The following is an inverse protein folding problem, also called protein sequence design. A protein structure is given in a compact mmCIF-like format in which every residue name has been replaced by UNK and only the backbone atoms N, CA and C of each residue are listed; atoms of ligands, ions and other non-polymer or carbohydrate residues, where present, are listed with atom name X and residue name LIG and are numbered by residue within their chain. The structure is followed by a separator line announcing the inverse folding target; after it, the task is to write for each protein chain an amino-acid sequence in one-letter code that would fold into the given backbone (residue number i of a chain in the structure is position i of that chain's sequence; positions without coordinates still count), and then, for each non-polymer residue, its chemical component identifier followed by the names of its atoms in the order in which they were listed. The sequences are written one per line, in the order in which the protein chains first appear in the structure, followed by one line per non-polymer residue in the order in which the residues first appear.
data_IF_896011237811
#
_entry.id   IF_896011237811
#
_cell.length_a   1.000
_cell.length_b   1.000
_cell.length_c   1.000
_cell.angle_alpha   90.00
_cell.angle_beta   90.00
_cell.angle_gamma   90.00
#
_symmetry.space_group_name_H-M   'P 1'
#
loop_
_entity.id
_entity.type
_entity.pdbx_description
1 polymer ?
#
# COMPACT_ATOMS: atom_id res chain seq x y z
N UNK A 1 40.86 -12.21 -75.33
CA UNK A 1 39.76 -13.07 -75.83
C UNK A 1 39.94 -14.17 -75.07
N UNK A 2 39.05 -14.75 -74.01
CA UNK A 2 38.92 -16.17 -73.38
C UNK A 2 39.34 -17.44 -74.78
N UNK A 3 39.98 -17.94 -74.49
CA UNK A 3 39.97 -19.29 -75.28
C UNK A 3 39.16 -20.15 -75.15
N UNK A 4 38.29 -20.63 -76.41
CA UNK A 4 37.38 -21.51 -76.45
C UNK A 4 37.21 -23.11 -75.72
N UNK A 5 38.29 -23.29 -75.33
CA UNK A 5 38.52 -24.43 -74.45
C UNK A 5 38.46 -24.19 -73.22
N UNK A 6 38.64 -22.78 -72.77
CA UNK A 6 38.53 -22.59 -71.06
C UNK A 6 37.02 -22.01 -71.25
N UNK A 7 36.23 -21.93 -72.22
CA UNK A 7 35.09 -21.25 -72.37
C UNK A 7 34.14 -22.73 -72.17
N UNK A 8 34.72 -23.88 -72.76
CA UNK A 8 33.89 -24.99 -72.60
C UNK A 8 34.25 -25.86 -71.20
N UNK A 9 35.21 -25.78 -70.71
CA UNK A 9 35.64 -25.93 -69.18
C UNK A 9 34.87 -25.13 -68.45
N UNK A 10 34.99 -24.14 -68.53
CA UNK A 10 33.23 -23.26 -67.85
C UNK A 10 31.75 -23.71 -67.23
N UNK A 11 31.45 -24.14 -69.31
CA UNK A 11 30.36 -24.33 -69.03
C UNK A 11 30.12 -25.66 -68.44
N UNK A 12 31.21 -26.80 -68.67
CA UNK A 12 30.83 -28.20 -68.23
C UNK A 12 31.06 -28.26 -67.04
N UNK A 13 31.80 -27.41 -66.17
CA UNK A 13 32.18 -26.98 -64.73
C UNK A 13 30.30 -26.62 -64.36
N UNK A 14 29.60 -25.59 -64.98
CA UNK A 14 28.60 -24.86 -64.51
C UNK A 14 27.39 -26.41 -64.47
N UNK A 15 27.47 -27.20 -65.57
CA UNK A 15 26.46 -28.07 -66.13
C UNK A 15 26.34 -29.28 -65.28
N UNK A 16 27.89 -29.50 -64.28
CA UNK A 16 27.83 -30.58 -63.42
C UNK A 16 27.57 -30.21 -62.08
N UNK A 17 27.36 -29.02 -61.88
CA UNK A 17 27.43 -28.28 -60.58
C UNK A 17 26.41 -28.47 -59.56
N UNK A 18 25.78 -28.64 -58.40
CA UNK A 18 24.94 -29.26 -57.87
C UNK A 18 23.55 -28.38 -58.17
N UNK A 19 23.73 -26.82 -58.16
CA UNK A 19 23.35 -25.81 -59.07
C UNK A 19 22.06 -26.58 -59.86
N UNK A 20 23.08 -27.39 -60.72
CA UNK A 20 22.00 -27.62 -62.19
C UNK A 20 22.06 -29.01 -62.45
N UNK A 21 22.78 -30.05 -61.77
CA UNK A 21 22.52 -31.23 -61.81
C UNK A 21 21.06 -31.93 -61.98
N UNK A 22 20.24 -31.44 -61.44
CA UNK A 22 18.73 -31.83 -61.51
C UNK A 22 17.94 -30.80 -62.66
N UNK A 23 18.37 -30.52 -63.89
CA UNK A 23 17.89 -29.20 -64.57
C UNK A 23 18.60 -29.83 -65.86
N UNK A 24 18.35 -30.87 -66.34
CA UNK A 24 19.00 -31.34 -67.66
C UNK A 24 18.58 -29.93 -68.96
N UNK A 25 16.96 -30.04 -68.70
CA UNK A 25 16.77 -28.73 -69.41
C UNK A 25 17.49 -27.46 -69.38
N UNK A 26 17.23 -27.00 -68.42
CA UNK A 26 18.63 -25.72 -68.26
C UNK A 26 20.28 -26.07 -68.80
N UNK A 27 20.44 -27.20 -68.68
CA UNK A 27 21.72 -27.65 -69.14
C UNK A 27 22.10 -27.45 -70.74
N UNK A 28 20.58 -27.86 -71.45
CA UNK A 28 20.61 -28.10 -72.69
C UNK A 28 20.37 -26.78 -73.50
N UNK A 29 19.66 -26.05 -72.61
CA UNK A 29 19.52 -24.26 -72.98
C UNK A 29 20.83 -23.73 -72.79
N UNK A 30 21.71 -23.64 -72.21
CA UNK A 30 22.65 -22.99 -71.76
C UNK A 30 23.68 -23.62 -72.50
N UNK A 31 23.86 -24.68 -72.93
CA UNK A 31 24.78 -25.32 -74.09
C UNK A 31 24.51 -24.81 -74.89
N UNK A 32 23.40 -24.86 -75.36
CA UNK A 32 22.71 -24.09 -76.96
C UNK A 32 23.12 -22.99 -77.34
N UNK A 33 23.13 -22.03 -75.98
CA UNK A 33 23.15 -20.56 -76.21
C UNK A 33 24.91 -20.32 -76.50
N UNK A 34 26.03 -21.06 -75.15
CA UNK A 34 27.22 -20.66 -75.50
C UNK A 34 27.53 -21.29 -77.13
N UNK A 35 26.90 -22.78 -77.68
CA UNK A 35 27.47 -22.85 -78.97
C UNK A 35 27.09 -21.63 -80.17
N UNK A 36 26.02 -21.00 -79.67
CA UNK A 36 25.30 -19.83 -80.74
C UNK A 36 26.12 -18.89 -80.36
N UNK A 37 26.10 -18.60 -79.45
CA UNK A 37 27.51 -17.51 -78.92
C UNK A 37 29.05 -17.24 -79.45
N UNK A 38 29.69 -18.74 -79.57
CA UNK A 38 30.63 -19.23 -79.98
C UNK A 38 30.81 -18.87 -81.74
N UNK A 39 29.47 -19.43 -82.53
CA UNK A 39 29.81 -19.59 -83.71
C UNK A 39 29.49 -17.77 -83.88
N UNK A 40 29.30 -16.46 -83.35
CA UNK A 40 28.63 -15.70 -83.43
C UNK A 40 27.42 -15.35 -84.24
N UNK A 41 26.70 -16.35 -83.93
CA UNK A 41 25.13 -16.66 -84.16
C UNK A 41 24.36 -16.31 -83.00
N UNK A 42 24.18 -15.03 -82.50
CA UNK A 42 23.25 -14.79 -81.15
C UNK A 42 21.34 -15.00 -81.89
N UNK A 43 21.11 -15.63 -81.03
CA UNK A 43 20.10 -16.31 -81.64
C UNK A 43 18.69 -15.09 -81.01
N UNK A 44 17.87 -15.11 -81.87
CA UNK A 44 16.55 -14.15 -81.68
C UNK A 44 15.02 -15.10 -80.75
N UNK A 45 14.55 -14.62 -79.95
CA UNK A 45 13.39 -15.05 -79.08
C UNK A 45 12.61 -16.49 -79.95
N UNK A 46 12.25 -15.51 -81.40
CA UNK A 46 11.46 -16.48 -82.10
C UNK A 46 12.62 -18.04 -82.38
N UNK A 47 13.53 -17.67 -82.88
CA UNK A 47 14.69 -18.46 -83.15
C UNK A 47 14.88 -19.81 -81.71
N UNK A 48 14.97 -19.43 -81.01
CA UNK A 48 15.16 -19.94 -79.47
C UNK A 48 13.65 -21.02 -79.57
N UNK A 49 12.50 -20.31 -79.50
CA UNK A 49 11.26 -20.81 -79.78
C UNK A 49 11.14 -22.21 -80.78
N UNK A 50 11.77 -21.58 -81.63
CA UNK A 50 11.21 -23.21 -82.64
C UNK A 50 12.45 -23.88 -82.46
N UNK A 51 14.02 -23.60 -82.60
CA UNK A 51 14.87 -24.46 -82.79
C UNK A 51 15.05 -25.59 -81.15
N UNK A 52 14.89 -24.87 -79.94
CA UNK A 52 15.30 -25.27 -78.79
C UNK A 52 13.74 -25.99 -78.33
N UNK A 53 12.81 -24.95 -78.31
CA UNK A 53 11.24 -25.64 -77.82
C UNK A 53 10.52 -26.09 -78.52
N UNK A 54 10.93 -26.39 -79.91
CA UNK A 54 10.24 -27.00 -80.85
C UNK A 54 8.56 -26.53 -81.44
N UNK A 55 8.61 -25.27 -80.93
CA UNK A 55 7.29 -24.43 -81.27
C UNK A 55 6.75 -24.85 -82.69
N UNK A 56 5.65 -24.78 -83.26
CA UNK A 56 5.62 -24.38 -84.42
C UNK A 56 5.41 -23.12 -85.18
N UNK A 57 5.79 -22.43 -86.36
CA UNK A 57 6.18 -21.33 -87.20
C UNK A 57 5.14 -20.37 -86.83
N UNK A 58 4.29 -20.31 -86.51
CA UNK A 58 2.90 -19.81 -85.72
C UNK A 58 3.60 -19.17 -84.62
N UNK A 59 3.98 -18.83 -83.69
CA UNK A 59 4.94 -18.47 -82.21
C UNK A 59 4.94 -16.89 -82.85
N UNK A 60 4.53 -16.43 -81.60
CA UNK A 60 4.14 -14.81 -81.55
C UNK A 60 4.80 -14.75 -79.94
N UNK A 61 5.99 -14.26 -79.80
CA UNK A 61 6.60 -13.75 -78.60
C UNK A 61 5.68 -13.32 -77.68
N UNK A 62 5.23 -12.20 -77.88
CA UNK A 62 4.31 -11.43 -77.05
C UNK A 62 3.09 -12.15 -76.46
N UNK A 63 2.45 -13.66 -77.39
CA UNK A 63 1.79 -14.19 -76.46
C UNK A 63 2.09 -15.46 -75.66
N UNK A 64 3.31 -15.87 -76.07
CA UNK A 64 3.96 -17.29 -75.67
C UNK A 64 5.28 -16.27 -74.77
N UNK A 65 5.34 -16.89 -73.19
CA UNK A 65 6.17 -16.45 -72.45
C UNK A 65 7.55 -17.72 -72.38
N UNK A 66 7.10 -18.42 -73.29
CA UNK A 66 8.26 -19.67 -72.76
C UNK A 66 9.37 -19.43 -72.59
N UNK A 67 9.85 -18.81 -73.63
CA UNK A 67 11.12 -18.31 -73.54
C UNK A 67 11.94 -17.44 -72.54
N UNK A 68 11.26 -16.49 -72.40
CA UNK A 68 11.02 -15.42 -71.07
C UNK A 68 11.39 -16.09 -70.03
N UNK A 69 10.45 -17.10 -69.58
CA UNK A 69 10.51 -17.90 -68.53
C UNK A 69 11.57 -18.47 -68.22
N UNK A 70 12.11 -19.64 -69.08
CA UNK A 70 13.73 -20.53 -69.05
C UNK A 70 14.85 -19.36 -68.80
N UNK A 71 14.41 -18.24 -70.12
CA UNK A 71 15.69 -17.15 -69.80
C UNK A 71 15.56 -17.14 -67.98
N UNK A 72 14.46 -16.70 -67.89
CA UNK A 72 14.92 -16.14 -66.27
C UNK A 72 15.09 -16.63 -65.20
N UNK A 73 14.85 -18.33 -65.28
CA UNK A 73 15.37 -19.07 -64.41
C UNK A 73 16.89 -19.17 -64.57
N UNK A 74 17.03 -19.21 -65.57
CA UNK A 74 18.43 -19.77 -66.53
C UNK A 74 19.24 -18.43 -65.37
N UNK A 75 19.11 -17.59 -65.61
CA UNK A 75 19.94 -16.40 -64.98
C UNK A 75 19.35 -16.08 -63.55
N UNK A 76 19.02 -16.51 -63.03
CA UNK A 76 18.60 -17.01 -62.08
C UNK A 76 19.79 -18.37 -61.17
N UNK A 77 19.74 -18.89 -62.03
CA UNK A 77 20.35 -20.24 -61.33
C UNK A 77 21.88 -20.23 -61.83
N UNK A 78 22.04 -19.66 -63.02
CA UNK A 78 23.61 -18.88 -62.96
C UNK A 78 24.14 -18.04 -61.84
N UNK A 79 23.40 -17.39 -61.27
CA UNK A 79 23.17 -16.52 -60.22
C UNK A 79 24.02 -17.18 -59.09
N UNK A 80 22.68 -18.00 -58.68
CA UNK A 80 22.91 -19.39 -57.49
C UNK A 80 24.18 -19.88 -57.68
N UNK A 81 24.76 -20.63 -58.71
CA UNK A 81 26.29 -21.26 -58.84
C UNK A 81 27.25 -19.89 -58.63
N UNK A 82 27.56 -18.65 -58.54
CA UNK A 82 28.27 -17.84 -58.89
C UNK A 82 28.34 -17.11 -57.06
N UNK A 83 26.95 -17.36 -56.59
CA UNK A 83 27.25 -17.20 -55.49
C UNK A 83 27.56 -18.21 -54.30
N UNK A 84 27.75 -19.65 -54.60
CA UNK A 84 27.91 -20.91 -53.97
C UNK A 84 28.98 -21.62 -54.74
N UNK A 85 28.88 -22.46 -55.14
CA UNK A 85 29.87 -23.32 -55.74
C UNK A 85 30.94 -22.81 -56.64
N UNK A 86 30.55 -21.90 -57.15
CA UNK A 86 31.62 -21.02 -58.25
C UNK A 86 32.08 -20.06 -57.86
N UNK A 87 31.61 -19.69 -56.37
CA UNK A 87 32.23 -18.10 -55.56
C UNK A 87 33.71 -18.04 -55.39
N UNK A 88 34.44 -19.00 -56.39
CA UNK A 88 35.87 -19.00 -56.40
C UNK A 88 36.34 -18.74 -58.18
N UNK A 89 35.51 -18.80 -58.89
CA UNK A 89 35.73 -18.94 -60.36
C UNK A 89 36.05 -17.79 -60.86
N UNK A 90 37.49 -17.69 -61.85
CA UNK A 90 38.31 -16.74 -61.92
C UNK A 90 37.18 -15.90 -62.77
N UNK A 91 36.27 -16.68 -63.92
CA UNK A 91 35.74 -16.35 -65.04
C UNK A 91 34.26 -16.36 -64.82
N UNK A 92 32.78 -15.48 -65.09
CA UNK A 92 31.96 -15.87 -64.50
C UNK A 92 31.54 -15.44 -66.01
N UNK A 93 30.58 -16.81 -66.04
CA UNK A 93 29.35 -16.37 -67.14
C UNK A 93 28.10 -15.95 -66.81
N UNK A 94 27.44 -14.87 -68.20
CA UNK A 94 26.89 -13.91 -67.79
C UNK A 94 25.92 -13.56 -68.62
N UNK A 95 24.39 -13.99 -68.98
CA UNK A 95 23.68 -13.45 -70.14
C UNK A 95 22.79 -12.61 -69.73
N UNK A 96 23.28 -11.09 -70.15
CA UNK A 96 22.69 -9.91 -69.80
C UNK A 96 21.15 -10.05 -70.19
N UNK A 97 20.50 -9.29 -69.36
CA UNK A 97 19.50 -8.89 -69.09
C UNK A 97 18.48 -8.27 -70.50
N UNK A 98 17.55 -9.14 -71.49
CA UNK A 98 17.32 -8.71 -72.41
C UNK A 98 18.30 -9.16 -73.72
N UNK A 99 18.68 -9.94 -73.47
CA UNK A 99 19.50 -10.51 -74.44
C UNK A 99 19.98 -12.14 -74.18
N UNK A 100 20.33 -12.70 -75.50
CA UNK A 100 20.07 -13.95 -75.32
C UNK A 100 21.97 -14.80 -75.82
N UNK A 101 22.52 -13.65 -75.88
CA UNK A 101 24.08 -14.03 -75.91
C UNK A 101 24.69 -14.14 -74.43
N UNK A 102 25.54 -15.43 -74.39
CA UNK A 102 26.01 -15.31 -73.61
C UNK A 102 27.51 -14.84 -73.35
N UNK A 103 27.93 -14.48 -72.09
CA UNK A 103 29.50 -13.74 -72.19
C UNK A 103 30.11 -14.18 -70.79
N UNK A 104 31.35 -13.66 -71.36
CA UNK A 104 32.23 -14.76 -69.99
C UNK A 104 33.57 -13.51 -70.03
N UNK A 105 33.40 -13.24 -68.47
CA UNK A 105 33.76 -12.15 -68.19
C UNK A 105 34.83 -12.28 -67.39
N UNK A 106 35.90 -11.80 -66.87
CA UNK A 106 36.99 -11.94 -65.45
C UNK A 106 36.19 -11.63 -64.16
N UNK A 107 36.54 -12.35 -63.52
CA UNK A 107 35.99 -11.85 -62.10
C UNK A 107 36.24 -10.80 -61.16
N UNK A 108 35.57 -9.12 -61.29
CA UNK A 108 36.57 -8.25 -60.44
C UNK A 108 36.92 -8.65 -59.35
N UNK A 109 38.61 -8.53 -58.56
CA UNK A 109 38.94 -8.77 -57.57
C UNK A 109 38.36 -7.35 -56.43
N UNK A 110 37.19 -7.60 -56.25
CA UNK A 110 36.62 -6.59 -55.40
C UNK A 110 37.52 -6.71 -53.70
N UNK A 111 38.37 -6.01 -53.05
CA UNK A 111 38.91 -5.35 -51.93
C UNK A 111 37.97 -5.66 -51.03
N UNK A 112 38.14 -6.67 -50.12
CA UNK A 112 37.30 -7.03 -48.65
C UNK A 112 37.11 -6.06 -47.73
N UNK A 113 36.12 -4.85 -47.57
CA UNK A 113 36.07 -3.91 -46.44
C UNK A 113 35.67 -4.69 -45.29
N UNK A 114 36.79 -5.36 -44.19
CA UNK A 114 35.95 -5.40 -43.08
C UNK A 114 35.06 -4.61 -42.09
N UNK A 115 34.20 -4.31 -42.32
CA UNK A 115 33.70 -3.04 -41.50
C UNK A 115 32.22 -3.58 -41.03
N UNK A 116 32.44 -5.01 -39.73
CA UNK A 116 31.33 -5.04 -39.30
C UNK A 116 31.20 -4.38 -38.12
N UNK A 117 30.67 -2.94 -37.73
CA UNK A 117 30.68 -2.60 -36.22
C UNK A 117 29.91 -3.96 -35.32
N UNK A 118 30.47 -4.64 -34.60
CA UNK A 118 30.39 -5.51 -33.22
C UNK A 118 29.55 -4.57 -32.76
N UNK A 119 28.56 -4.24 -32.19
CA UNK A 119 28.73 -3.77 -31.25
C UNK A 119 29.14 -4.75 -29.40
N UNK A 120 30.74 -4.44 -29.06
CA UNK A 120 30.85 -4.78 -28.11
C UNK A 120 30.09 -5.46 -27.45
N UNK A 121 30.28 -7.17 -26.42
CA UNK A 121 29.79 -7.50 -25.87
C UNK A 121 29.80 -6.38 -24.54
N UNK A 122 30.98 -6.04 -24.27
CA UNK A 122 31.05 -5.16 -23.00
C UNK A 122 30.51 -4.03 -23.18
N UNK A 123 29.73 -3.04 -24.45
CA UNK A 123 28.83 -1.99 -24.32
C UNK A 123 27.29 -2.75 -23.58
N UNK A 124 27.31 -3.69 -24.73
CA UNK A 124 25.98 -4.36 -24.15
C UNK A 124 25.53 -4.12 -22.83
N UNK A 125 27.08 -5.29 -21.94
CA UNK A 125 27.40 -5.26 -20.45
C UNK A 125 26.88 -4.34 -19.83
N UNK A 126 27.71 -3.14 -20.00
CA UNK A 126 27.57 -2.03 -19.41
C UNK A 126 26.60 -1.22 -18.97
N UNK A 127 25.42 -1.06 -20.72
CA UNK A 127 24.21 -0.81 -20.29
C UNK A 127 23.42 -1.30 -19.71
N UNK A 128 23.14 -2.62 -19.78
CA UNK A 128 22.53 -4.01 -18.81
C UNK A 128 23.00 -3.69 -17.13
N UNK A 129 24.53 -3.18 -17.03
CA UNK A 129 24.58 -2.50 -15.72
C UNK A 129 24.43 -1.22 -15.03
N UNK A 130 23.91 -0.49 -16.07
CA UNK A 130 23.23 1.17 -15.77
C UNK A 130 21.97 0.50 -15.45
N UNK A 131 21.17 0.05 -16.19
CA UNK A 131 19.27 -0.24 -16.38
C UNK A 131 19.59 -1.03 -15.09
N UNK A 132 20.39 -2.08 -14.23
CA UNK A 132 19.80 -2.55 -12.86
C UNK A 132 20.76 -1.55 -12.03
N UNK A 133 21.35 -0.76 -11.86
CA UNK A 133 21.42 0.21 -11.40
C UNK A 133 20.46 1.07 -10.64
N UNK A 134 19.97 1.88 -11.93
CA UNK A 134 18.96 2.68 -12.22
C UNK A 134 17.50 1.76 -11.44
N UNK A 135 17.35 0.75 -11.95
CA UNK A 135 16.23 -0.11 -11.68
C UNK A 135 16.33 -0.47 -9.89
N UNK A 136 17.56 -0.57 -9.21
CA UNK A 136 18.09 -0.77 -8.10
C UNK A 136 17.61 0.44 -7.18
N UNK A 137 18.19 1.39 -8.02
CA UNK A 137 17.75 2.65 -6.88
C UNK A 137 16.31 3.11 -7.05
N UNK A 138 15.65 2.91 -8.52
CA UNK A 138 14.09 2.94 -8.41
C UNK A 138 13.18 1.97 -7.24
N UNK A 139 13.93 0.90 -7.40
CA UNK A 139 13.59 0.03 -6.48
C UNK A 139 13.50 0.57 -4.80
N UNK A 140 14.76 0.56 -4.81
CA UNK A 140 15.26 1.16 -2.96
C UNK A 140 14.14 2.46 -2.68
N UNK A 141 14.15 3.68 -3.78
CA UNK A 141 13.30 4.86 -3.43
C UNK A 141 12.08 4.56 -3.46
N UNK A 142 11.02 3.77 -4.39
CA UNK A 142 10.08 3.18 -4.12
C UNK A 142 9.95 2.30 -2.80
N UNK A 143 10.34 1.26 -2.18
CA UNK A 143 10.32 0.60 -1.33
C UNK A 143 10.97 1.63 0.43
N UNK A 144 11.44 2.59 0.22
CA UNK A 144 11.88 3.30 1.42
C UNK A 144 10.49 4.50 1.21
N UNK A 145 9.94 5.03 0.02
CA UNK A 145 8.63 5.44 0.07
C UNK A 145 7.32 4.93 0.09
N UNK A 146 7.64 3.19 -0.04
CA UNK A 146 6.36 2.66 0.66
C UNK A 146 6.30 2.42 2.27
N UNK A 147 7.86 1.91 2.40
CA UNK A 147 8.44 1.87 3.85
C UNK A 147 7.96 3.21 4.92
N UNK A 148 8.12 4.09 4.22
CA UNK A 148 7.40 5.27 4.90
C UNK A 148 6.16 5.82 5.05
N UNK A 149 5.20 5.70 3.88
CA UNK A 149 3.67 5.11 4.57
C UNK A 149 3.16 4.27 5.29
N UNK A 150 3.71 3.09 4.83
CA UNK A 150 3.34 1.70 6.13
C UNK A 150 4.05 2.24 7.18
N UNK A 151 4.62 3.01 7.15
CA UNK A 151 5.60 2.88 8.73
C UNK A 151 4.55 4.09 9.74
N UNK A 152 3.82 5.30 8.95
CA UNK A 152 2.88 5.93 9.06
C UNK A 152 1.74 5.21 10.05
N UNK A 153 1.66 4.07 9.37
CA UNK A 153 0.09 3.26 9.82
C UNK A 153 0.15 2.48 10.97
N UNK A 154 1.35 1.94 11.08
CA UNK A 154 1.88 1.22 12.15
C UNK A 154 3.29 1.13 13.04
N UNK A 155 3.72 2.86 13.03
CA UNK A 155 5.10 3.37 13.56
C UNK A 155 4.11 3.09 15.40
N UNK A 156 5.77 2.49 15.99
CA UNK A 156 6.09 3.01 17.54
C UNK A 156 5.64 3.86 18.01
N UNK A 157 5.20 4.41 19.29
CA UNK A 157 4.77 5.70 20.05
C UNK A 157 6.52 5.65 19.95
N UNK A 158 7.07 6.91 19.90
CA UNK A 158 8.62 7.26 20.37
C UNK A 158 8.07 7.22 21.55
N UNK A 159 9.58 6.78 22.25
CA UNK A 159 9.70 6.39 23.84
C UNK A 159 9.52 7.68 24.63
N UNK A 160 10.12 8.94 23.95
CA UNK A 160 10.12 10.19 24.79
C UNK A 160 8.66 11.11 24.22
N UNK A 161 7.97 10.25 24.26
CA UNK A 161 6.58 10.99 24.09
C UNK A 161 5.67 11.83 25.48
N UNK A 162 5.54 12.73 25.31
CA UNK A 162 5.58 13.45 26.62
C UNK A 162 4.05 12.92 27.08
N UNK A 163 3.15 12.58 26.54
CA UNK A 163 2.06 11.48 26.91
C UNK A 163 2.51 10.71 27.72
N UNK A 164 2.91 9.54 27.29
CA UNK A 164 3.56 8.31 27.68
C UNK A 164 5.07 8.02 28.65
N UNK A 165 5.86 9.03 28.20
CA UNK A 165 6.96 8.45 28.54
C UNK A 165 7.07 8.01 30.42
N UNK A 166 6.40 9.61 30.76
CA UNK A 166 6.64 9.23 32.90
C UNK A 166 5.52 8.23 32.90
N UNK A 167 4.61 7.27 31.92
CA UNK A 167 4.19 6.21 32.90
C UNK A 167 5.44 4.79 32.67
N UNK A 168 6.52 4.90 31.91
CA UNK A 168 7.34 3.94 31.85
C UNK A 168 8.65 4.34 32.62
N UNK A 169 9.13 5.42 33.07
CA UNK A 169 10.03 5.73 33.74
C UNK A 169 10.20 5.47 35.01
N UNK A 170 9.32 5.86 35.88
CA UNK A 170 9.37 5.88 36.82
C UNK A 170 9.18 4.37 37.98
N UNK A 171 9.08 3.50 37.10
CA UNK A 171 9.40 1.59 37.54
C UNK A 171 8.05 1.45 38.25
N UNK A 172 6.84 2.18 38.38
CA UNK A 172 5.47 1.94 38.86
C UNK A 172 5.27 1.43 37.86
N UNK A 173 4.23 -0.15 38.27
CA UNK A 173 3.44 -0.71 37.78
C UNK A 173 2.43 0.00 37.35
N UNK A 174 1.62 -0.20 35.88
CA UNK A 174 0.63 0.61 35.51
C UNK A 174 -0.73 -0.66 35.03
N UNK A 175 -1.65 0.03 35.27
CA UNK A 175 -2.59 -0.63 35.77
C UNK A 175 -3.81 0.22 34.76
N UNK A 176 -4.47 -0.55 33.80
CA UNK A 176 -5.64 -0.02 32.95
C UNK A 176 -6.93 -0.50 33.24
N UNK A 177 -7.57 0.27 33.54
CA UNK A 177 -8.45 0.31 34.03
C UNK A 177 -9.81 0.55 32.58
N UNK A 178 -10.53 -0.18 32.54
CA UNK A 178 -11.63 -0.48 31.79
C UNK A 178 -13.24 0.28 32.28
N UNK A 179 -13.72 1.16 32.03
CA UNK A 179 -14.93 1.20 32.56
C UNK A 179 -16.37 0.80 32.24
N UNK A 180 -15.86 -0.55 32.56
CA UNK A 180 -17.31 -1.56 32.26
C UNK A 180 -18.59 -1.30 33.13
N UNK A 181 -19.69 -1.89 32.55
CA UNK A 181 -20.84 -1.65 32.91
C UNK A 181 -21.68 -2.81 34.02
N UNK A 182 -22.13 -2.01 35.71
CA UNK A 182 -22.57 -3.00 36.10
C UNK A 182 -23.63 -4.14 36.25
N UNK A 183 -23.54 -5.12 36.05
CA UNK A 183 -24.61 -6.34 35.57
C UNK A 183 -25.63 -6.72 36.15
N UNK A 184 -26.83 -7.05 36.46
CA UNK A 184 -27.78 -6.83 37.32
C UNK A 184 -28.38 -7.65 36.79
N UNK A 185 -28.97 -9.03 37.49
CA UNK A 185 -30.40 -9.67 37.55
C UNK A 185 -31.88 -9.50 38.47
N UNK A 186 -32.73 -9.02 37.34
CA UNK A 186 -34.15 -8.99 37.39
C UNK A 186 -35.13 -10.60 37.10
N UNK A 187 -35.80 -10.56 38.22
CA UNK A 187 -37.09 -11.42 38.08
C UNK A 187 -37.77 -10.51 36.93
N UNK A 188 -38.18 -11.32 35.66
CA UNK A 188 -39.59 -10.57 35.30
C UNK A 188 -40.51 -11.78 35.68
N UNK A 189 -41.61 -11.47 35.78
CA UNK A 189 -42.76 -12.03 35.98
C UNK A 189 -43.91 -12.08 34.86
N UNK A 190 -43.78 -11.65 34.02
CA UNK A 190 -44.27 -11.81 32.80
C UNK A 190 -43.78 -13.17 31.95
N UNK A 191 -42.38 -13.18 32.19
CA UNK A 191 -41.61 -13.95 31.21
C UNK A 191 -41.37 -15.21 31.86
N UNK A 192 -41.42 -15.06 33.23
CA UNK A 192 -41.52 -16.17 34.05
C UNK A 192 -39.82 -16.87 34.60
N UNK A 193 -38.68 -15.76 34.37
CA UNK A 193 -37.20 -15.54 34.18
C UNK A 193 -36.24 -14.37 34.77
N UNK A 194 -35.49 -14.41 34.85
CA UNK A 194 -34.36 -13.67 35.09
C UNK A 194 -33.98 -13.62 34.16
N UNK A 195 -33.58 -12.06 33.85
CA UNK A 195 -32.89 -11.34 32.92
C UNK A 195 -31.02 -10.49 33.37
N UNK A 196 -30.82 -10.84 32.61
CA UNK A 196 -30.21 -9.70 32.84
C UNK A 196 -29.94 -8.41 32.29
N UNK A 197 -29.90 -7.20 33.04
CA UNK A 197 -30.37 -5.73 32.66
C UNK A 197 -28.69 -4.78 33.06
N UNK A 198 -28.84 -3.84 32.08
CA UNK A 198 -27.73 -2.67 32.77
C UNK A 198 -28.63 -1.69 32.81
N UNK A 199 -28.38 -0.97 34.32
CA UNK A 199 -29.55 -0.29 34.43
C UNK A 199 -28.23 1.16 34.32
N UNK A 200 -28.52 2.47 33.02
CA UNK A 200 -28.11 3.27 33.22
C UNK A 200 -27.67 4.13 34.04
N UNK A 201 -28.43 4.19 35.23
CA UNK A 201 -28.61 5.02 36.54
C UNK A 201 -27.93 4.82 37.54
N UNK A 202 -27.81 3.08 37.50
CA UNK A 202 -26.93 3.11 38.42
C UNK A 202 -25.61 1.90 38.30
N UNK A 203 -24.64 2.62 38.57
CA UNK A 203 -23.23 3.12 38.11
C UNK A 203 -21.97 2.50 39.49
N UNK A 204 -22.64 2.67 40.46
CA UNK A 204 -22.21 2.76 42.06
C UNK A 204 -22.95 2.27 43.22
N UNK A 205 -21.98 1.27 44.00
CA UNK A 205 -22.70 1.15 45.02
C UNK A 205 -23.96 1.53 46.13
N UNK A 206 -23.57 3.10 46.12
CA UNK A 206 -24.27 3.86 46.89
C UNK A 206 -25.71 4.19 45.88
N UNK A 207 -25.58 4.65 44.92
CA UNK A 207 -26.78 4.18 43.54
C UNK A 207 -27.32 3.10 43.77
N UNK A 208 -27.02 2.18 43.92
CA UNK A 208 -27.36 0.32 43.63
C UNK A 208 -28.62 0.99 45.41
N UNK A 209 -28.14 1.53 46.44
CA UNK A 209 -28.63 1.37 47.87
C UNK A 209 -29.80 2.30 47.77
N UNK A 210 -29.54 3.31 47.07
CA UNK A 210 -30.73 4.37 46.68
C UNK A 210 -31.66 3.94 46.06
N UNK A 211 -31.49 2.61 45.29
CA UNK A 211 -32.01 2.18 44.23
C UNK A 211 -33.17 1.43 45.56
N UNK A 212 -32.44 0.16 45.76
CA UNK A 212 -33.22 -0.77 46.17
C UNK A 212 -33.90 0.41 47.91
N UNK A 213 -33.69 1.13 48.22
CA UNK A 213 -34.38 2.33 49.36
C UNK A 213 -35.61 2.60 48.56
N UNK A 214 -35.55 3.04 47.14
CA UNK A 214 -36.80 4.36 46.59
C UNK A 214 -37.69 2.93 46.08
N UNK A 215 -37.10 1.53 45.67
CA UNK A 215 -38.04 0.88 44.92
C UNK A 215 -38.41 -0.63 46.09
N UNK A 216 -38.50 -0.79 47.24
CA UNK A 216 -38.46 -2.24 48.21
C UNK A 216 -39.43 -3.28 47.37
N UNK A 217 -39.58 -3.13 46.49
CA UNK A 217 -40.65 -4.41 46.19
C UNK A 217 -40.01 -5.02 44.66
N UNK A 218 -38.75 -4.20 43.88
CA UNK A 218 -38.15 -3.99 43.30
C UNK A 218 -36.89 -4.97 43.49
N UNK A 219 -36.41 -6.09 43.21
CA UNK A 219 -35.33 -6.96 43.54
C UNK A 219 -34.23 -6.93 42.48
N UNK A 220 -33.13 -6.09 42.59
CA UNK A 220 -32.09 -6.41 41.70
C UNK A 220 -30.91 -6.99 42.46
N UNK A 221 -30.72 -8.18 41.44
CA UNK A 221 -29.51 -9.08 42.05
C UNK A 221 -28.01 -8.66 41.55
N UNK A 222 -27.23 -8.20 42.14
CA UNK A 222 -25.92 -7.25 41.44
C UNK A 222 -25.03 -8.84 40.94
N UNK A 223 -24.48 -8.73 39.99
CA UNK A 223 -23.52 -9.54 39.58
C UNK A 223 -22.47 -9.38 40.21
N UNK A 224 -21.15 -10.46 40.10
CA UNK A 224 -20.18 -10.20 41.01
C UNK A 224 -18.91 -9.97 39.31
N UNK A 225 -19.29 -9.91 38.30
CA UNK A 225 -19.42 -9.79 36.91
C UNK A 225 -19.62 -8.70 36.30
N UNK A 226 -18.99 -7.57 35.61
CA UNK A 226 -19.61 -6.60 34.87
C UNK A 226 -19.22 -6.75 33.49
N UNK A 227 -20.22 -6.08 32.79
CA UNK A 227 -20.51 -6.21 31.26
C UNK A 227 -19.36 -5.22 30.57
N UNK A 228 -18.48 -5.59 29.59
CA UNK A 228 -17.60 -4.72 28.72
C UNK A 228 -18.61 -4.52 27.75
N UNK A 229 -18.51 -2.85 27.98
CA UNK A 229 -18.59 -2.16 26.67
C UNK A 229 -18.20 -2.26 25.03
N UNK A 230 -18.65 -2.29 24.20
CA UNK A 230 -18.61 -2.49 22.57
C UNK A 230 -17.47 -2.08 22.56
N UNK A 231 -17.00 -0.41 22.72
CA UNK A 231 -16.08 0.29 22.75
C UNK A 231 -14.39 0.19 22.88
N UNK A 232 -15.08 -0.79 24.15
CA UNK A 232 -13.21 -1.31 24.61
C UNK A 232 -12.54 -1.89 23.53
N UNK A 233 -13.28 -2.59 23.48
CA UNK A 233 -12.39 -3.21 22.08
C UNK A 233 -11.32 -2.80 21.11
N UNK A 234 -11.92 -1.84 20.54
CA UNK A 234 -11.37 -0.94 19.55
C UNK A 234 -10.20 0.02 20.47
N UNK A 235 -10.50 0.71 21.92
CA UNK A 235 -9.90 1.25 22.83
C UNK A 235 -8.57 0.34 22.84
N UNK A 236 -9.02 -0.92 23.20
CA UNK A 236 -7.49 -2.17 23.74
C UNK A 236 -6.99 -2.55 22.65
N UNK A 237 -7.45 -2.33 21.22
CA UNK A 237 -6.55 -2.90 19.81
C UNK A 237 -5.36 -1.45 19.95
N UNK A 238 -6.40 -0.32 19.72
CA UNK A 238 -5.28 1.40 19.92
C UNK A 238 -4.27 1.43 20.85
N UNK A 239 -4.79 0.74 22.19
CA UNK A 239 -3.51 0.76 23.39
C UNK A 239 -2.56 0.07 23.03
N UNK A 240 -2.50 -1.00 22.42
CA UNK A 240 -1.96 -2.24 22.34
C UNK A 240 -0.62 -1.34 21.22
N UNK A 241 -0.98 -0.76 20.75
CA UNK A 241 0.68 -0.25 19.98
C UNK A 241 1.40 0.76 20.99
N UNK A 242 1.01 1.50 21.97
CA UNK A 242 1.30 1.67 23.42
C UNK A 242 2.17 1.10 23.81
N UNK A 243 1.54 -0.12 24.38
CA UNK A 243 2.35 -0.82 25.53
C UNK A 243 3.12 -1.62 24.50
N UNK A 244 3.20 -2.15 22.92
CA UNK A 244 4.10 -2.47 22.65
C UNK A 244 5.77 -1.84 22.48
N UNK A 245 5.44 -0.26 22.10
CA UNK A 245 6.18 0.42 21.82
C UNK A 245 7.37 0.39 23.35
N UNK A 246 6.64 0.59 24.53
CA UNK A 246 7.18 0.72 25.68
C UNK A 246 7.52 -0.76 26.17
N UNK A 247 7.48 -2.47 25.13
CA UNK A 247 8.20 -3.27 25.49
C UNK A 247 7.82 -3.37 27.17
N UNK A 248 6.02 -3.14 27.47
CA UNK A 248 5.98 -3.15 28.68
C UNK A 248 5.19 -3.92 29.15
N UNK A 249 4.54 -4.86 30.38
CA UNK A 249 3.01 -5.82 30.18
C UNK A 249 2.11 -4.68 31.51
N UNK A 250 1.30 -4.75 31.03
CA UNK A 250 0.42 -3.99 31.33
C UNK A 250 -1.38 -4.97 32.03
N UNK A 251 -1.27 -4.54 33.11
CA UNK A 251 -2.47 -5.24 33.91
C UNK A 251 -3.68 -4.08 33.96
N UNK A 252 -4.62 -5.60 33.15
CA UNK A 252 -5.92 -5.01 32.62
C UNK A 252 -6.69 -5.52 33.25
N UNK A 253 -8.16 -4.74 33.77
CA UNK A 253 -8.98 -4.41 35.17
C UNK A 253 -10.38 -4.15 34.38
N UNK A 254 -11.16 -4.27 35.58
CA UNK A 254 -12.15 -4.10 35.18
C UNK A 254 -12.73 -2.60 36.27
N UNK A 255 -13.29 -1.65 36.10
CA UNK A 255 -13.46 -1.00 37.20
C UNK A 255 -14.43 -1.18 37.85
N UNK A 256 -15.60 -1.91 37.59
CA UNK A 256 -16.55 -2.76 38.85
C UNK A 256 -15.87 -3.39 39.42
N UNK A 257 -14.60 -4.26 39.19
CA UNK A 257 -14.00 -5.11 40.00
C UNK A 257 -13.08 -4.84 41.33
N UNK A 258 -12.24 -3.52 40.86
CA UNK A 258 -11.72 -2.06 41.60
C UNK A 258 -12.61 -1.80 42.83
N UNK A 259 -14.04 -1.83 43.07
CA UNK A 259 -14.81 -1.52 43.37
C UNK A 259 -15.86 -2.84 44.62
N UNK A 260 -15.39 -3.98 43.90
CA UNK A 260 -16.02 -5.12 44.83
C UNK A 260 -15.20 -5.07 46.50
N UNK A 261 -16.49 -5.58 47.20
CA UNK A 261 -15.75 -5.13 48.54
C UNK A 261 -14.39 -6.06 49.20
N UNK A 262 -13.80 -6.84 48.30
CA UNK A 262 -12.10 -7.30 47.65
C UNK A 262 -11.46 -6.27 47.72
N UNK A 263 -11.65 -4.92 46.95
CA UNK A 263 -10.51 -4.17 46.70
C UNK A 263 -10.75 -2.70 47.44
N UNK A 264 -9.65 -2.92 48.13
CA UNK A 264 -9.32 -1.53 48.92
C UNK A 264 -8.39 -0.02 48.07
N UNK A 265 -9.23 1.00 48.09
CA UNK A 265 -8.32 1.95 47.95
C UNK A 265 -6.62 1.97 48.07
N UNK A 266 -6.25 1.95 49.05
CA UNK A 266 -4.83 1.03 49.08
C UNK A 266 -4.25 0.52 48.23
N UNK A 267 -4.57 0.23 47.07
CA UNK A 267 -4.09 -0.82 45.89
C UNK A 267 -3.76 0.03 44.75
N UNK A 268 -4.70 0.76 45.07
CA UNK A 268 -4.07 1.89 43.77
C UNK A 268 -3.01 2.75 44.25
N UNK A 269 -2.71 3.00 45.15
CA UNK A 269 -1.25 3.63 45.55
C UNK A 269 -0.24 3.33 45.07
N UNK A 270 0.68 3.44 44.51
CA UNK A 270 2.18 3.10 44.21
C UNK A 270 1.97 2.61 42.90
N UNK A 271 0.83 3.08 41.74
CA UNK A 271 0.37 2.72 40.30
C UNK A 271 0.28 3.46 39.43
N UNK A 272 1.01 3.71 38.18
CA UNK A 272 0.20 4.54 37.53
C UNK A 272 -1.49 3.55 36.49
N UNK A 273 -2.00 4.77 36.42
CA UNK A 273 -3.30 4.13 36.43
C UNK A 273 -3.97 5.01 34.60
N UNK A 274 -4.44 4.27 34.23
CA UNK A 274 -4.65 4.43 32.62
C UNK A 274 -6.35 4.12 32.56
N UNK A 275 -7.28 5.26 32.43
CA UNK A 275 -8.44 4.75 32.11
C UNK A 275 -9.37 5.01 30.85
N UNK A 276 -9.85 4.44 30.54
CA UNK A 276 -10.88 3.65 29.02
C UNK A 276 -12.58 3.66 29.38
N UNK A 277 -13.42 4.55 29.19
CA UNK A 277 -14.53 4.48 29.12
C UNK A 277 -15.84 5.52 29.18
N UNK A 278 -16.78 5.30 29.41
CA UNK A 278 -17.84 6.65 30.17
C UNK A 278 -17.31 7.64 30.90
N UNK A 279 -17.52 9.12 30.85
CA UNK A 279 -17.77 9.42 32.18
C UNK A 279 -18.70 8.86 33.35
N UNK A 280 -19.53 8.14 33.43
CA UNK A 280 -20.53 7.58 33.85
C UNK A 280 -19.68 6.14 34.92
N UNK A 281 -19.02 5.63 34.07
CA UNK A 281 -17.74 4.63 34.34
C UNK A 281 -16.52 5.04 35.28
N UNK A 282 -16.18 6.08 35.65
CA UNK A 282 -15.24 6.79 36.35
C UNK A 282 -15.47 6.42 38.06
N UNK A 283 -16.45 5.94 38.02
CA UNK A 283 -16.70 6.04 39.64
C UNK A 283 -16.12 6.65 41.22
N UNK A 284 -14.65 5.46 41.31
CA UNK A 284 -14.09 5.80 42.59
C UNK A 284 -12.88 7.07 41.92
N UNK A 285 -12.60 6.39 40.92
CA UNK A 285 -11.73 7.68 40.21
C UNK A 285 -12.29 9.31 39.95
N UNK A 286 -13.33 9.42 39.88
CA UNK A 286 -14.60 10.57 39.98
C UNK A 286 -13.83 11.48 40.50
N UNK A 287 -12.53 11.25 41.84
CA UNK A 287 -11.93 12.67 42.84
C UNK A 287 -11.06 13.21 42.04
N UNK A 288 -10.72 12.20 40.83
CA UNK A 288 -9.70 12.96 40.01
C UNK A 288 -10.02 14.10 39.19
N UNK A 289 -11.43 14.19 38.70
CA UNK A 289 -11.96 15.26 38.11
C UNK A 289 -12.09 16.45 39.05
N UNK A 290 -13.09 15.95 40.15
CA UNK A 290 -12.93 17.23 41.14
C UNK A 290 -11.59 17.80 41.92
N UNK A 291 -10.51 17.12 41.75
CA UNK A 291 -9.16 17.97 41.80
C UNK A 291 -8.81 18.63 40.91
N UNK A 292 -8.99 18.59 39.70
CA UNK A 292 -8.98 19.65 38.47
C UNK A 292 -9.95 20.31 38.13
N UNK A 293 -11.26 20.17 39.38
CA UNK A 293 -12.49 21.39 38.83
C UNK A 293 -12.90 21.05 37.92
N UNK A 294 -13.07 20.08 37.07
CA UNK A 294 -13.78 19.73 36.02
C UNK A 294 -15.04 18.71 36.71
N UNK A 295 -16.31 19.31 35.57
CA UNK A 295 -17.30 18.61 36.56
C UNK A 295 -18.08 17.84 34.92
N UNK A 296 -19.27 17.05 34.73
CA UNK A 296 -19.70 16.55 33.96
C UNK A 296 -21.16 16.31 34.38
N UNK A 297 -22.34 16.46 33.15
CA UNK A 297 -23.40 16.47 33.47
C UNK A 297 -24.03 15.47 32.42
N UNK A 298 -24.49 14.26 32.67
CA UNK A 298 -25.47 13.64 31.55
C UNK A 298 -26.98 14.10 31.36
N UNK A 299 -27.38 14.32 30.02
CA UNK A 299 -29.16 14.64 29.55
C UNK A 299 -29.89 13.76 30.34
N UNK A 300 -30.83 14.41 31.09
CA UNK A 300 -32.11 13.79 31.74
C UNK A 300 -32.41 12.66 30.40
N UNK A 301 -32.74 12.85 29.37
CA UNK A 301 -33.42 12.01 28.48
C UNK A 301 -32.34 11.27 27.16
N UNK A 302 -31.00 11.67 27.67
CA UNK A 302 -30.17 10.51 27.11
C UNK A 302 -28.55 10.18 27.64
N UNK A 303 -28.74 9.05 27.93
CA UNK A 303 -27.24 8.26 28.32
C UNK A 303 -26.37 8.61 28.03
N UNK A 304 -26.46 9.03 26.24
CA UNK A 304 -24.86 9.38 25.74
C UNK A 304 -24.49 10.58 25.11
N UNK A 305 -24.91 11.39 25.70
CA UNK A 305 -25.12 12.97 25.91
C UNK A 305 -25.14 13.95 27.30
N UNK A 306 -24.07 15.07 26.92
CA UNK A 306 -23.88 15.53 28.30
C UNK A 306 -23.53 16.83 27.77
N UNK A 307 -22.81 17.24 29.32
CA UNK A 307 -22.01 18.64 29.24
C UNK A 307 -20.77 18.16 30.34
N UNK A 308 -19.47 18.91 29.50
CA UNK A 308 -18.12 19.35 30.53
C UNK A 308 -18.41 20.71 30.92
N UNK A 309 -18.32 20.89 32.11
CA UNK A 309 -17.95 22.04 32.76
C UNK A 309 -16.40 21.75 33.30
N UNK A 310 -15.99 23.02 32.61
CA UNK A 310 -14.56 23.19 32.73
C UNK A 310 -13.74 24.63 33.95
N UNK A 311 -12.62 24.92 34.41
CA UNK A 311 -12.42 26.03 34.72
C UNK A 311 -11.78 26.71 34.30
N UNK A 312 -12.42 28.04 33.84
CA UNK A 312 -11.76 29.10 32.55
C UNK A 312 -10.51 29.72 32.91
N UNK A 313 -10.18 30.68 32.54
CA UNK A 313 -8.49 31.47 32.93
C UNK A 313 -9.08 32.73 34.19
N UNK A 314 -10.30 33.21 34.45
CA UNK A 314 -10.80 33.71 35.08
C UNK A 314 -11.24 32.83 36.47
N UNK A 315 -10.41 33.46 37.70
CA UNK A 315 -10.92 32.88 38.94
C UNK A 315 -12.51 32.58 39.00
N UNK A 316 -12.91 31.70 39.50
CA UNK A 316 -14.31 31.06 39.87
C UNK A 316 -15.21 31.41 38.55
N UNK A 317 -14.54 31.20 37.38
CA UNK A 317 -15.52 31.33 36.01
C UNK A 317 -15.47 30.11 35.67
N UNK A 318 -16.16 29.38 34.85
CA UNK A 318 -15.80 28.12 34.11
C UNK A 318 -16.64 28.14 32.67
N UNK A 319 -16.07 27.19 31.82
CA UNK A 319 -16.67 26.93 30.38
C UNK A 319 -17.54 25.95 30.86
N UNK A 320 -18.58 25.76 29.72
CA UNK A 320 -19.34 24.52 29.60
C UNK A 320 -19.24 24.77 28.07
N UNK A 321 -19.10 23.12 27.69
CA UNK A 321 -18.90 22.47 26.39
C UNK A 321 -20.67 21.33 26.60
N UNK A 322 -21.09 21.50 25.21
CA UNK A 322 -22.12 20.42 25.57
C UNK A 322 -22.27 19.56 23.80
N UNK A 323 -22.13 18.55 24.15
CA UNK A 323 -22.44 17.65 22.85
C UNK A 323 -23.86 18.00 22.03
N UNK A 324 -23.69 18.25 21.22
CA UNK A 324 -24.75 18.64 19.67
C UNK A 324 -25.44 17.95 18.84
N UNK A 325 -26.79 17.59 18.78
CA UNK A 325 -27.15 16.40 17.99
C UNK A 325 -27.71 17.61 16.86
N UNK A 326 -27.31 17.48 15.34
CA UNK A 326 -27.83 18.06 14.41
C UNK A 326 -28.88 17.57 13.45
N UNK A 327 -28.39 16.40 13.34
CA UNK A 327 -29.86 15.45 12.96
C UNK A 327 -29.76 13.78 13.20
N UNK A 328 -30.50 12.74 12.72
CA UNK A 328 -30.11 11.47 13.03
C UNK A 328 -28.78 10.62 12.94
N UNK A 329 -28.28 11.47 11.45
CA UNK A 329 -27.16 11.19 11.49
C UNK A 329 -25.85 11.43 11.46
N UNK A 330 -25.96 13.03 12.00
CA UNK A 330 -24.60 13.75 12.25
C UNK A 330 -25.02 14.27 13.42
N UNK A 331 -23.73 14.39 14.37
CA UNK A 331 -23.45 14.52 15.84
C UNK A 331 -22.14 15.03 16.24
N UNK A 332 -22.40 16.21 17.29
CA UNK A 332 -20.86 16.54 17.94
C UNK A 332 -20.65 15.80 19.37
N UNK A 333 -19.82 14.30 19.77
CA UNK A 333 -19.76 14.04 20.97
C UNK A 333 -18.68 14.82 21.57
N UNK A 334 -18.55 14.60 22.79
CA UNK A 334 -17.23 15.13 23.24
C UNK A 334 -16.64 14.30 24.40
N UNK A 335 -15.33 14.15 23.71
CA UNK A 335 -14.41 13.34 24.55
C UNK A 335 -14.02 14.31 25.31
N UNK A 336 -12.40 13.93 26.39
CA UNK A 336 -12.12 14.46 27.50
C UNK A 336 -10.37 13.70 27.67
N UNK A 337 -10.17 14.18 28.11
CA UNK A 337 -8.54 13.52 27.99
C UNK A 337 -7.52 14.55 28.99
N UNK A 338 -6.97 13.63 30.40
CA UNK A 338 -6.82 14.66 31.43
C UNK A 338 -5.36 13.25 31.84
N UNK A 339 -4.39 13.94 32.11
CA UNK A 339 -2.84 13.19 32.81
C UNK A 339 -2.81 14.21 33.80
N UNK A 340 -2.93 13.77 34.93
CA UNK A 340 -2.76 13.92 36.75
C UNK A 340 -2.00 13.91 36.96
N UNK A 341 -1.22 14.09 37.99
CA UNK A 341 -0.24 13.82 39.11
C UNK A 341 -0.88 13.43 40.14
N UNK A 342 -0.23 11.58 40.67
CA UNK A 342 -0.74 11.18 42.15
C UNK A 342 0.01 11.36 43.04
N UNK A 343 0.33 10.48 43.94
CA UNK A 343 0.88 11.11 45.29
C UNK A 343 2.71 10.71 45.33
N UNK A 344 2.97 9.28 44.44
CA UNK A 344 4.54 9.04 44.71
C UNK A 344 4.48 8.71 43.37
N UNK A 345 4.78 10.41 42.34
CA UNK A 345 5.40 9.88 40.48
C UNK A 345 4.68 9.40 39.75
N UNK A 346 3.15 9.18 40.47
CA UNK A 346 2.12 7.98 39.97
C UNK A 346 1.52 9.37 38.99
N UNK A 347 1.22 8.39 37.66
CA UNK A 347 0.66 9.45 36.70
C UNK A 347 -0.32 8.36 36.06
N UNK A 348 -1.85 9.40 36.36
CA UNK A 348 -2.96 8.85 36.23
C UNK A 348 -3.75 9.40 34.47
N UNK A 349 -3.61 8.61 33.85
CA UNK A 349 -4.39 9.28 32.34
C UNK A 349 -5.77 8.41 32.09
N UNK A 350 -6.99 9.73 32.28
CA UNK A 350 -7.84 9.29 32.11
C UNK A 350 -8.67 9.86 30.36
N UNK A 351 -9.05 8.66 29.37
CA UNK A 351 -9.52 8.65 28.34
C UNK A 351 -10.98 8.36 28.77
N UNK A 352 -11.59 9.45 28.38
CA UNK A 352 -13.34 9.40 28.54
C UNK A 352 -14.46 10.06 27.31
N UNK A 353 -15.21 9.76 27.42
CA UNK A 353 -16.78 10.27 26.89
C UNK A 353 -17.44 10.51 27.14
N UNK A 354 -18.95 11.12 26.38
CA UNK A 354 -20.18 10.73 26.75
C UNK A 354 -20.22 9.42 25.64
N UNK A 355 -20.05 9.57 24.45
CA UNK A 355 -20.64 7.92 23.69
C UNK A 355 -19.42 7.10 22.81
N UNK A 356 -19.79 6.17 22.73
CA UNK A 356 -18.59 5.51 22.16
C UNK A 356 -17.48 5.93 20.90
N UNK A 357 -18.02 6.84 20.15
CA UNK A 357 -17.18 7.41 19.13
C UNK A 357 -16.20 8.64 19.53
N UNK A 358 -16.49 9.19 20.82
CA UNK A 358 -15.68 9.93 21.32
C UNK A 358 -14.85 9.81 22.47
N UNK A 359 -15.40 8.32 23.20
CA UNK A 359 -14.40 7.00 23.71
C UNK A 359 -13.52 6.75 22.94
N UNK A 360 -13.41 6.48 21.88
CA UNK A 360 -12.81 5.60 20.62
C UNK A 360 -11.82 6.59 20.34
N UNK A 361 -12.23 7.69 19.96
CA UNK A 361 -11.22 8.80 19.21
C UNK A 361 -10.79 9.21 20.41
N UNK A 362 -10.84 9.89 21.95
CA UNK A 362 -9.80 10.06 22.35
C UNK A 362 -8.71 9.19 22.92
N UNK A 363 -9.32 7.72 23.14
CA UNK A 363 -8.04 6.49 22.65
C UNK A 363 -6.75 6.19 21.66
N UNK A 364 -8.00 6.61 20.71
CA UNK A 364 -6.97 6.46 19.60
C UNK A 364 -6.10 8.03 18.90
N UNK A 365 -6.64 9.14 19.73
CA UNK A 365 -5.70 10.43 19.56
C UNK A 365 -4.30 10.41 19.96
N UNK A 366 -4.36 9.75 21.39
CA UNK A 366 -3.21 9.34 22.31
C UNK A 366 -2.71 8.10 21.79
N UNK A 367 -3.27 6.95 20.91
CA UNK A 367 -2.49 5.93 20.54
C UNK A 367 -1.76 5.63 19.48
N UNK A 368 -2.08 6.52 18.38
CA UNK A 368 -1.63 6.63 17.09
C UNK A 368 -0.68 7.43 17.13
N UNK A 369 0.62 7.75 16.52
CA UNK A 369 1.32 8.30 16.03
C UNK A 369 0.91 9.89 15.36
N UNK A 370 -0.32 9.79 14.16
CA UNK A 370 -1.00 10.80 13.56
C UNK A 370 -1.48 11.23 14.36
N UNK A 371 -2.51 10.72 15.56
CA UNK A 371 -3.47 11.05 16.41
C UNK A 371 -2.61 12.06 17.53
N UNK A 372 -1.36 11.78 17.78
CA UNK A 372 -0.83 12.55 18.65
C UNK A 372 -0.15 13.72 18.31
N UNK A 373 0.78 13.40 16.71
CA UNK A 373 0.71 14.48 15.76
C UNK A 373 -0.19 15.70 15.82
N UNK A 374 -1.70 15.34 15.45
CA UNK A 374 -2.79 16.31 15.74
C UNK A 374 -2.87 16.57 16.68
N UNK A 375 -2.72 16.24 18.16
CA UNK A 375 -2.80 17.43 19.35
C UNK A 375 -1.81 17.68 19.60
N UNK A 376 -0.29 17.76 19.09
CA UNK A 376 0.24 18.51 19.24
C UNK A 376 0.44 19.62 18.11
N UNK A 377 -0.02 19.47 16.84
CA UNK A 377 -0.22 20.65 16.02
C UNK A 377 -0.93 21.40 16.69
N UNK A 378 -2.24 21.10 16.96
CA UNK A 378 -3.54 21.64 17.30
C UNK A 378 -3.13 22.65 18.98
N UNK A 379 -2.21 22.43 19.52
CA UNK A 379 -1.68 22.52 20.89
C UNK A 379 -0.39 23.65 20.67
N UNK A 380 0.20 23.47 19.83
CA UNK A 380 1.18 24.09 19.52
C UNK A 380 1.68 26.20 19.39
N UNK A 381 0.24 26.42 19.02
CA UNK A 381 0.43 27.64 18.99
C UNK A 381 0.03 28.24 21.02
N UNK A 382 -0.70 27.23 22.13
CA UNK A 382 -0.92 27.97 23.06
C UNK A 382 0.45 27.43 24.28
N UNK A 383 0.80 26.38 23.96
CA UNK A 383 2.46 25.58 24.20
C UNK A 383 3.71 26.01 23.58
N UNK A 384 5.05 25.99 24.44
CA UNK A 384 6.09 26.33 23.31
C UNK A 384 6.60 25.03 23.48
N UNK A 385 6.34 24.03 24.40
CA UNK A 385 6.37 22.39 24.84
C UNK A 385 5.37 21.91 25.58
N UNK A 386 5.00 20.61 25.25
CA UNK A 386 3.24 20.16 25.40
C UNK A 386 3.90 19.69 26.76
N UNK A 387 2.78 20.68 27.93
CA UNK A 387 2.60 20.42 29.58
C UNK A 387 2.66 19.01 29.91
N UNK A 388 3.40 18.53 30.92
CA UNK A 388 3.48 17.65 31.56
C UNK A 388 2.24 16.84 31.86
N UNK A 389 1.41 17.87 32.51
CA UNK A 389 0.11 17.31 33.04
C UNK A 389 -0.73 18.31 32.58
N UNK A 390 -2.31 17.79 31.63
CA UNK A 390 -2.97 18.83 31.17
C UNK A 390 -4.35 17.88 31.68
N UNK A 391 -5.44 18.78 31.04
CA UNK A 391 -6.59 18.58 30.52
C UNK A 391 -6.83 18.74 29.08
N UNK A 392 -7.51 18.11 28.51
CA UNK A 392 -8.07 18.75 27.31
C UNK A 392 -9.95 18.11 27.14
N UNK A 393 -10.83 19.33 26.37
CA UNK A 393 -12.01 19.26 25.97
C UNK A 393 -11.81 18.80 24.16
N UNK A 394 -12.08 17.47 23.93
CA UNK A 394 -12.52 17.39 22.25
C UNK A 394 -13.70 17.01 21.90
N UNK A 395 -13.90 18.02 20.71
CA UNK A 395 -15.04 17.91 20.02
C UNK A 395 -14.93 16.45 19.07
N UNK A 396 -15.86 15.85 18.70
CA UNK A 396 -15.29 14.51 17.90
C UNK A 396 -16.69 14.62 17.36
N UNK A 397 -16.98 14.54 15.96
CA UNK A 397 -18.24 14.44 14.62
C UNK A 397 -17.96 13.38 14.48
N UNK A 398 -19.46 12.88 14.57
CA UNK A 398 -19.72 11.47 14.34
C UNK A 398 -20.26 11.22 13.35
N UNK A 399 -20.37 10.22 12.47
CA UNK A 399 -21.28 9.59 11.49
C UNK A 399 -21.68 8.26 11.66
N UNK A 400 -22.78 7.76 12.30
CA UNK A 400 -23.12 6.16 12.84
C UNK A 400 -22.25 5.64 13.38
N UNK A 401 -21.93 5.83 14.70
CA UNK A 401 -20.95 5.27 15.31
C UNK A 401 -19.26 5.75 15.02
N UNK A 402 -19.11 6.14 14.33
CA UNK A 402 -17.78 5.88 13.47
C UNK A 402 -17.57 7.81 13.46
N UNK A 403 -15.78 8.23 14.56
CA UNK A 403 -15.44 9.64 14.51
C UNK A 403 -14.93 9.59 12.82
N UNK A 404 -15.48 10.74 12.68
CA UNK A 404 -14.94 11.50 11.08
C UNK A 404 -13.91 12.48 11.53
N UNK A 405 -13.67 13.55 12.07
CA UNK A 405 -13.08 14.52 13.05
C UNK A 405 -13.18 14.85 14.09
N UNK A 406 -12.02 15.44 14.44
CA UNK A 406 -12.15 15.38 16.34
C UNK A 406 -11.15 16.66 15.98
N UNK A 407 -11.90 17.63 17.10
CA UNK A 407 -10.42 19.14 17.09
C UNK A 407 -10.88 19.06 18.98
N UNK A 408 -9.43 20.02 19.51
CA UNK A 408 -9.09 19.96 20.53
C UNK A 408 -9.86 21.49 20.90
N UNK A 409 -10.81 21.78 21.82
CA UNK A 409 -11.72 22.75 21.57
C UNK A 409 -11.51 23.27 23.16
N UNK A 410 -10.22 22.93 23.76
CA UNK A 410 -10.00 23.39 25.27
C UNK A 410 -9.09 22.33 25.51
N UNK A 411 -7.97 22.90 26.07
CA UNK A 411 -6.80 22.47 27.17
C UNK A 411 -6.16 23.29 28.06
N UNK A 412 -6.21 23.13 29.18
CA UNK A 412 -5.36 23.51 30.32
C UNK A 412 -3.95 23.16 31.10
N UNK A 413 -3.03 23.27 31.12
CA UNK A 413 -2.03 22.52 31.96
C UNK A 413 -2.49 22.71 33.63
N UNK A 414 -1.97 21.37 33.76
CA UNK A 414 -2.34 21.33 35.12
C UNK A 414 -1.02 21.36 36.35
N UNK A 415 -0.96 22.09 37.18
CA UNK A 415 0.28 22.39 37.92
C UNK A 415 0.46 21.44 38.93
N UNK A 416 1.37 20.88 39.59
CA UNK A 416 1.90 20.02 40.40
C UNK A 416 1.20 20.55 41.73
N UNK A 417 1.57 21.79 42.13
CA UNK A 417 0.97 22.41 43.28
C UNK A 417 -0.22 22.51 43.77
N UNK A 418 -1.29 23.09 42.47
CA UNK A 418 -2.65 23.15 42.67
C UNK A 418 -3.69 21.86 42.83
N UNK A 419 -3.03 20.43 42.84
CA UNK A 419 -3.53 19.15 42.98
C UNK A 419 -3.17 18.98 44.29
N UNK A 420 -1.94 18.77 45.03
CA UNK A 420 -1.29 19.29 46.33
C UNK A 420 -2.57 20.12 47.40
N UNK A 421 -2.82 20.68 47.44
CA UNK A 421 -3.19 21.48 48.29
C UNK A 421 -4.92 21.63 48.76
N UNK A 422 -5.24 20.73 47.70
CA UNK A 422 -6.68 19.98 47.77
C UNK A 422 -7.16 19.11 48.06
N UNK A 423 -5.75 18.14 48.39
CA UNK A 423 -5.57 17.21 48.85
C UNK A 423 -5.91 16.69 50.39
N UNK A 424 -5.27 17.96 50.95
CA UNK A 424 -5.55 18.22 52.27
C UNK A 424 -6.86 18.55 53.26
N UNK A 425 -7.55 18.51 52.30
CA UNK A 425 -9.06 19.34 53.05
C UNK A 425 -10.08 18.22 52.43
#
# INVERSE_FOLDING_TARGET
MIDETTIQSVLKKITASKTFCDSEKYCTLLTYLVDKSLAGDVPKEYSIAIDFFKREKNFDPSEDTIVRYYMYRLRQKIKAYYEDEGKDDEIILEIPKGHYEVKFLPRPKTKRNNGRDIVSLKNILFLVIIILIGLSGYLLYRYNALANRARIINEAIDRNDPIWSDFFSNNLPTVLLIGDHLLYQEYDPQLRRFRFIIDHKITSNAEYQEFEAQYPNRKLIKSEQGSLPLNSIFNLNDLYNVFFSFNTHIDIKLSSVYMSSQFDLTNINGRNIIFIGGFRNLRKLNYIMDQISVSYEYAPDNYWRGRVIVPSSVPDSFYTFKATKFDDTHYSDLGFIAKVPGNKDENYLILTGFAYPAQIEVVRLVSTPLGLSKIYEQTKNKFKTFPPYFFMVIEVFGLEYSALESKVIYIKEISENSVSSKRTQ
#
